data_IF_228389060726
#
_entry.id   IF_228389060726
#
_cell.length_a   1.000
_cell.length_b   1.000
_cell.length_c   1.000
_cell.angle_alpha   90.00
_cell.angle_beta   90.00
_cell.angle_gamma   90.00
#
_symmetry.space_group_name_H-M   'P 1'
#
loop_
_entity.id
_entity.type
_entity.pdbx_description
1 polymer ?
#
# COMPACT_ATOMS: atom_id res chain seq x y z
N UNK A 1 4.81 5.66 -0.91
CA UNK A 1 3.31 5.97 -1.09
C UNK A 1 3.33 6.92 0.15
N UNK A 2 3.16 7.95 -0.25
CA UNK A 2 3.22 9.28 0.63
C UNK A 2 1.60 9.94 0.50
N UNK A 3 1.43 10.78 1.55
CA UNK A 3 -0.12 11.29 1.65
C UNK A 3 -0.31 12.26 0.28
N UNK A 4 0.86 13.23 0.20
CA UNK A 4 1.00 13.76 -0.80
C UNK A 4 0.98 13.31 -2.42
N UNK A 5 1.12 11.98 -2.47
CA UNK A 5 1.15 11.14 -3.46
C UNK A 5 -0.55 10.62 -3.89
N UNK A 6 -1.27 10.85 -2.97
CA UNK A 6 -2.45 10.47 -3.09
C UNK A 6 -3.53 11.70 -3.07
N UNK A 7 -4.34 11.99 -4.76
CA UNK A 7 -4.86 13.03 -4.98
C UNK A 7 -6.94 12.43 -4.46
N UNK A 8 -7.21 12.89 -3.39
CA UNK A 8 -8.39 12.78 -2.50
C UNK A 8 -9.39 13.93 -2.60
N UNK A 9 -9.11 14.32 -3.90
CA UNK A 9 -10.38 15.37 -3.81
C UNK A 9 -12.06 14.76 -4.93
N UNK A 10 -11.85 13.70 -5.46
CA UNK A 10 -12.80 13.40 -6.15
C UNK A 10 -13.46 11.66 -5.42
N UNK A 11 -14.11 11.21 -5.57
CA UNK A 11 -15.15 10.08 -5.07
C UNK A 11 -14.06 9.19 -5.32
N UNK A 12 -13.67 8.87 -6.16
CA UNK A 12 -12.20 7.79 -6.44
C UNK A 12 -11.21 8.50 -6.45
N UNK A 13 -10.00 8.47 -5.46
CA UNK A 13 -8.79 9.00 -5.61
C UNK A 13 -7.79 8.41 -6.40
N UNK A 14 -6.97 9.05 -6.66
CA UNK A 14 -5.59 8.52 -7.79
C UNK A 14 -4.14 8.63 -6.79
N UNK A 15 -3.73 7.92 -6.80
CA UNK A 15 -2.46 7.62 -6.53
C UNK A 15 -1.66 7.46 -7.67
N UNK A 16 -0.45 8.49 -7.40
CA UNK A 16 0.52 8.57 -8.61
C UNK A 16 1.73 8.42 -7.55
N UNK A 17 2.65 7.02 -8.03
CA UNK A 17 3.86 7.10 -6.78
C UNK A 17 4.75 8.21 -7.49
N UNK A 18 5.47 8.84 -7.25
CA UNK A 18 6.80 9.80 -6.92
C UNK A 18 8.03 9.04 -7.88
N UNK A 19 8.17 7.68 -7.87
CA UNK A 19 8.81 7.02 -9.26
C UNK A 19 8.49 6.04 -9.38
N UNK A 20 8.36 5.47 -10.71
CA UNK A 20 8.45 4.22 -11.14
C UNK A 20 9.13 3.40 -11.94
N UNK A 21 9.33 1.98 -11.97
CA UNK A 21 10.00 1.26 -13.07
C UNK A 21 10.27 2.35 -14.42
N UNK A 22 8.93 2.40 -15.00
CA UNK A 22 8.88 2.76 -16.19
C UNK A 22 8.96 4.41 -16.75
N UNK A 23 9.54 5.34 -16.12
CA UNK A 23 9.60 6.98 -15.42
C UNK A 23 10.46 7.18 -16.69
N UNK A 24 11.04 6.41 -17.53
CA UNK A 24 12.35 7.47 -17.78
C UNK A 24 11.28 6.50 -19.57
N UNK A 25 10.00 6.27 -19.81
CA UNK A 25 9.38 6.40 -21.29
C UNK A 25 8.34 7.48 -20.99
N UNK A 26 8.81 8.39 -20.05
CA UNK A 26 7.92 9.47 -20.01
C UNK A 26 6.75 9.72 -19.73
N UNK A 27 6.05 8.88 -19.05
CA UNK A 27 4.56 8.49 -18.87
C UNK A 27 4.27 8.42 -17.42
N UNK A 28 3.42 8.95 -16.81
CA UNK A 28 2.72 8.65 -15.26
C UNK A 28 2.27 8.28 -15.01
N UNK A 29 2.92 7.34 -13.81
CA UNK A 29 1.92 5.79 -13.79
C UNK A 29 0.40 6.42 -12.47
N UNK A 30 -0.57 5.97 -12.99
CA UNK A 30 -1.98 6.57 -12.33
C UNK A 30 -2.47 5.71 -11.63
N UNK A 31 -3.25 5.42 -10.57
CA UNK A 31 -3.90 4.49 -9.80
C UNK A 31 -5.34 4.95 -9.27
N UNK A 32 -6.36 4.38 -9.91
CA UNK A 32 -7.42 4.57 -9.03
C UNK A 32 -7.72 3.84 -7.69
N UNK A 33 -7.92 4.39 -7.00
CA UNK A 33 -8.42 3.66 -5.82
C UNK A 33 -10.04 3.71 -5.09
N UNK A 34 -10.51 2.73 -5.53
CA UNK A 34 -11.90 2.68 -5.00
C UNK A 34 -12.30 2.88 -3.94
N UNK A 35 -13.78 2.83 -3.12
CA UNK A 35 -13.72 3.10 -1.64
C UNK A 35 -14.11 2.16 -0.88
N UNK A 36 -13.72 0.68 -1.15
CA UNK A 36 -13.10 -0.08 -0.17
C UNK A 36 -11.64 0.02 0.13
N UNK A 37 -10.44 0.59 -0.74
CA UNK A 37 -9.49 0.74 -0.20
C UNK A 37 -9.09 1.89 0.17
N UNK A 38 -10.12 2.78 -0.06
CA UNK A 38 -9.90 4.13 0.32
C UNK A 38 -10.48 4.19 2.03
N UNK A 39 -11.42 3.05 2.35
CA UNK A 39 -11.56 2.79 3.50
C UNK A 39 -10.27 2.47 4.39
N UNK A 40 -9.72 1.53 3.49
CA UNK A 40 -8.38 1.08 4.52
C UNK A 40 -7.60 2.28 4.32
N UNK A 41 -7.54 3.00 3.72
CA UNK A 41 -6.31 3.84 3.91
C UNK A 41 -6.36 4.83 4.44
N UNK A 42 -7.94 5.50 4.95
CA UNK A 42 -8.11 6.63 5.58
C UNK A 42 -7.68 6.94 7.08
N UNK A 43 -7.49 5.79 7.43
CA UNK A 43 -7.06 6.01 8.92
C UNK A 43 -5.48 5.98 8.87
N UNK A 44 -4.28 6.09 7.66
CA UNK A 44 -3.20 6.00 7.77
C UNK A 44 -2.76 7.81 6.75
N UNK A 45 -4.11 8.01 6.14
CA UNK A 45 -3.38 9.32 6.00
C UNK A 45 -2.84 10.05 6.91
N UNK A 46 -2.02 10.75 6.40
CA UNK A 46 -1.83 12.36 7.13
C UNK A 46 -1.56 13.27 6.88
N UNK A 47 -2.75 14.11 6.73
CA UNK A 47 -2.49 15.11 6.21
C UNK A 47 -1.85 16.55 6.77
N UNK A 48 -1.51 16.64 8.30
CA UNK A 48 -0.63 17.22 8.71
C UNK A 48 1.21 17.06 8.48
N UNK A 49 1.44 15.82 8.05
CA UNK A 49 2.68 15.54 7.33
C UNK A 49 2.81 15.03 5.77
N UNK A 50 2.76 15.65 4.92
CA UNK A 50 1.73 15.10 3.33
C UNK A 50 3.31 14.38 3.37
N UNK A 51 4.10 14.80 3.32
CA UNK A 51 5.78 13.97 2.82
C UNK A 51 5.84 12.36 3.10
N UNK A 52 5.02 12.31 4.62
CA UNK A 52 5.16 11.22 5.31
C UNK A 52 4.81 9.90 4.47
N UNK A 53 5.34 8.64 4.61
CA UNK A 53 5.03 7.43 4.52
C UNK A 53 3.46 7.56 4.79
N UNK A 54 2.43 6.93 4.07
CA UNK A 54 1.28 6.33 4.67
C UNK A 54 1.74 5.05 5.57
N UNK A 55 2.27 3.94 5.12
CA UNK A 55 3.14 2.50 5.65
C UNK A 55 4.36 3.07 6.67
N UNK A 56 4.29 3.04 7.81
CA UNK A 56 5.81 3.63 8.44
C UNK A 56 5.98 2.12 9.36
N UNK A 57 7.31 1.04 8.62
CA UNK A 57 7.76 0.53 9.83
C UNK A 57 7.63 0.82 11.69
N UNK A 58 8.10 2.08 11.30
CA UNK A 58 8.44 2.85 12.66
C UNK A 58 7.08 2.71 13.25
N UNK A 59 6.08 3.61 12.83
CA UNK A 59 5.36 3.57 13.82
C UNK A 59 4.30 2.17 13.93
N UNK A 60 4.39 1.20 12.90
CA UNK A 60 3.92 0.02 13.32
C UNK A 60 4.52 -0.38 14.49
N UNK A 61 5.76 -0.27 14.67
CA UNK A 61 6.31 -1.38 16.22
C UNK A 61 6.55 -0.49 17.01
N UNK A 62 6.15 1.17 16.98
CA UNK A 62 6.24 1.87 18.05
C UNK A 62 4.33 1.51 18.83
N UNK A 63 3.35 1.22 18.22
CA UNK A 63 2.03 0.76 17.94
C UNK A 63 1.58 -0.46 18.88
N UNK A 64 2.40 -1.09 18.00
CA UNK A 64 2.54 -2.51 18.75
C UNK A 64 3.48 -2.69 20.06
N UNK A 65 4.68 -2.02 20.25
CA UNK A 65 5.21 -1.91 21.88
C UNK A 65 3.98 -0.81 22.85
N UNK A 66 3.57 0.47 22.36
CA UNK A 66 2.18 0.56 23.23
C UNK A 66 0.67 -0.16 23.70
N UNK A 67 0.88 -1.36 22.70
CA UNK A 67 -0.88 -2.14 22.75
C UNK A 67 0.26 -3.23 23.72
N UNK A 68 1.01 -3.67 23.62
CA UNK A 68 2.08 -4.57 24.26
C UNK A 68 2.23 -4.08 26.06
N UNK A 69 2.84 -2.82 25.85
CA UNK A 69 2.75 -2.10 27.11
C UNK A 69 1.40 -2.47 28.14
N UNK A 70 0.17 -2.02 27.17
CA UNK A 70 -1.08 -1.41 27.75
C UNK A 70 -1.34 -2.53 28.55
N UNK A 71 -1.34 -4.04 27.67
CA UNK A 71 -1.80 -5.32 27.83
C UNK A 71 -1.41 -6.28 28.38
N UNK A 72 -0.10 -5.55 29.26
CA UNK A 72 0.85 -5.71 30.00
C UNK A 72 -0.05 -6.12 31.85
N UNK A 73 -0.05 -7.16 31.89
CA UNK A 73 -0.73 -7.53 32.99
C UNK A 73 0.22 -7.70 34.67
N UNK A 74 1.51 -7.91 34.69
CA UNK A 74 2.68 -7.64 35.59
C UNK A 74 3.34 -6.40 35.41
N UNK A 75 3.96 -5.76 36.78
CA UNK A 75 3.94 -4.54 36.84
C UNK A 75 5.96 -4.86 36.27
N UNK A 76 6.34 -3.40 35.99
CA UNK A 76 7.84 -3.04 35.73
C UNK A 76 8.58 -3.82 36.51
N UNK A 77 9.34 -4.80 36.08
CA UNK A 77 10.66 -5.06 37.25
C UNK A 77 11.61 -4.30 37.44
N UNK A 78 12.29 -4.03 38.51
CA UNK A 78 13.18 -3.03 38.60
C UNK A 78 14.32 -2.45 37.99
N UNK A 79 14.95 -3.80 37.37
CA UNK A 79 16.07 -4.03 36.73
C UNK A 79 15.43 -3.32 34.96
N UNK A 80 14.01 -3.99 34.52
CA UNK A 80 13.74 -3.57 33.27
C UNK A 80 13.53 -2.25 33.09
N UNK A 81 12.96 -1.41 34.31
CA UNK A 81 12.59 -0.03 34.35
C UNK A 81 14.04 0.88 33.90
N UNK A 82 15.27 0.48 35.28
CA UNK A 82 16.45 0.85 34.57
C UNK A 82 17.05 0.64 33.56
N UNK A 83 16.48 -0.03 31.97
CA UNK A 83 17.14 -0.66 30.86
C UNK A 83 16.90 0.99 29.96
N UNK A 84 18.32 1.49 29.81
CA UNK A 84 18.08 2.37 28.59
C UNK A 84 17.95 1.84 27.70
N UNK A 85 17.75 2.33 26.57
CA UNK A 85 17.46 1.83 25.12
C UNK A 85 19.30 2.18 24.07
N UNK A 86 19.67 1.14 23.71
CA UNK A 86 20.81 1.14 23.44
C UNK A 86 20.92 2.70 22.14
N UNK A 87 22.01 3.30 22.05
CA UNK A 87 21.79 4.78 21.79
C UNK A 87 21.93 4.26 20.08
N UNK A 88 22.70 3.54 19.58
CA UNK A 88 22.91 3.41 17.99
C UNK A 88 22.80 1.22 17.97
N UNK A 89 21.57 1.07 18.04
CA UNK A 89 21.09 -0.57 17.96
C UNK A 89 21.63 -0.67 16.26
N UNK A 90 21.74 -2.24 16.00
CA UNK A 90 22.16 -2.33 14.75
C UNK A 90 21.21 -2.18 13.55
N UNK A 91 20.35 -2.75 14.24
CA UNK A 91 18.25 -2.79 13.58
C UNK A 91 17.60 -1.69 13.84
N UNK A 92 17.32 -0.96 13.26
CA UNK A 92 15.84 0.26 13.61
C UNK A 92 15.06 0.15 12.26
N UNK A 93 13.68 -0.09 13.01
CA UNK A 93 12.16 0.22 11.84
C UNK A 93 12.92 1.18 10.89
N UNK A 94 12.17 1.18 9.75
CA UNK A 94 12.62 2.89 8.36
C UNK A 94 11.58 2.88 8.91
N UNK A 95 11.67 4.51 7.92
CA UNK A 95 10.14 4.44 7.65
C UNK A 95 9.19 4.43 6.72
N UNK A 96 10.02 3.78 5.74
CA UNK A 96 9.32 3.09 4.49
C UNK A 96 9.21 1.29 4.96
N UNK A 97 8.42 0.87 4.53
CA UNK A 97 8.73 -0.61 3.91
C UNK A 97 9.31 -1.05 3.08
N UNK A 98 10.80 -1.93 3.11
CA UNK A 98 11.49 -2.66 1.80
C UNK A 98 10.59 -3.69 1.35
N UNK A 99 11.24 -3.84 0.40
CA UNK A 99 10.57 -5.10 -0.52
C UNK A 99 10.29 -6.33 0.52
N UNK A 100 11.81 -6.85 1.25
CA UNK A 100 11.81 -7.58 1.64
C UNK A 100 10.85 -7.51 2.96
N UNK A 101 11.34 -6.49 4.04
CA UNK A 101 9.92 -6.34 4.96
C UNK A 101 8.89 -6.70 4.73
N UNK A 102 8.07 -6.23 3.95
CA UNK A 102 6.85 -6.63 3.19
C UNK A 102 6.64 -8.07 2.98
N UNK A 103 7.61 -8.65 2.12
CA UNK A 103 7.18 -9.73 1.64
C UNK A 103 7.03 -11.20 3.62
N UNK A 104 8.30 -10.38 3.98
CA UNK A 104 7.94 -10.97 5.28
C UNK A 104 6.90 -10.75 6.31
N UNK A 105 6.63 -9.53 6.44
CA UNK A 105 5.07 -9.38 7.03
C UNK A 105 4.13 -10.16 6.36
N UNK A 106 3.78 -10.19 5.17
CA UNK A 106 2.68 -11.37 4.59
C UNK A 106 3.21 -12.38 4.87
N UNK A 107 4.24 -12.96 4.73
CA UNK A 107 4.65 -14.25 5.61
C UNK A 107 4.10 -14.71 6.92
N UNK A 108 4.40 -13.75 7.80
CA UNK A 108 4.43 -14.06 8.97
C UNK A 108 2.30 -14.33 9.31
N UNK A 109 1.89 -13.38 8.48
CA UNK A 109 0.51 -12.94 8.44
C UNK A 109 0.05 -14.41 8.12
N UNK A 110 0.19 -14.50 6.99
CA UNK A 110 -0.08 -16.56 6.78
C UNK A 110 0.39 -17.09 7.72
N UNK A 111 1.20 -17.68 7.98
CA UNK A 111 1.80 -18.30 9.15
C UNK A 111 0.76 -18.32 10.05
N UNK A 112 0.40 -16.87 10.92
CA UNK A 112 -0.28 -16.43 11.58
C UNK A 112 -2.00 -17.14 11.96
N UNK A 113 -2.38 -16.76 10.29
CA UNK A 113 -4.00 -16.85 10.22
C UNK A 113 -3.55 -18.81 9.41
N UNK A 114 -2.24 -19.30 9.70
CA UNK A 114 -2.62 -20.87 9.65
C UNK A 114 -3.09 -21.28 7.70
N UNK A 115 -2.66 -20.16 6.70
CA UNK A 115 -3.05 -20.12 5.45
C UNK A 115 -1.87 -20.59 4.57
N UNK A 116 -2.04 -21.16 3.03
CA UNK A 116 -0.88 -21.06 2.45
C UNK A 116 -0.14 -19.86 2.56
N UNK A 117 1.09 -20.15 2.20
CA UNK A 117 2.26 -18.36 1.83
C UNK A 117 1.79 -18.45 0.78
N UNK A 118 1.39 -16.91 0.53
CA UNK A 118 1.87 -16.32 -1.08
C UNK A 118 2.16 -14.82 -1.07
N UNK A 119 2.30 -14.71 -2.66
CA UNK A 119 3.39 -13.97 -2.90
C UNK A 119 2.74 -12.48 -3.39
N UNK A 120 3.28 -10.85 -3.13
CA UNK A 120 2.79 -10.03 -2.99
C UNK A 120 1.85 -10.19 -5.02
N UNK A 121 2.85 -10.49 -6.07
CA UNK A 121 2.28 -10.43 -7.06
C UNK A 121 1.51 -11.73 -7.24
N UNK A 122 0.56 -12.15 -6.39
CA UNK A 122 -0.74 -13.00 -6.87
C UNK A 122 -1.66 -12.59 -6.39
N UNK A 123 -1.72 -11.40 -5.66
CA UNK A 123 -2.87 -10.47 -5.66
C UNK A 123 -3.10 -9.60 -6.80
N UNK A 124 -1.98 -9.07 -7.66
CA UNK A 124 -1.67 -8.41 -8.67
C UNK A 124 -2.60 -9.65 -9.73
N UNK A 125 -1.91 -10.39 -9.63
CA UNK A 125 -2.49 -11.70 -10.82
C UNK A 125 -4.01 -12.06 -10.21
N UNK A 126 -4.26 -12.24 -9.49
CA UNK A 126 -5.70 -12.86 -8.76
C UNK A 126 -7.29 -11.66 -9.08
N UNK A 127 -6.46 -10.10 -9.29
CA UNK A 127 -7.25 -8.82 -9.57
C UNK A 127 -7.23 -9.19 -11.11
N UNK A 128 -6.04 -9.26 -11.89
CA UNK A 128 -6.41 -9.61 -13.62
C UNK A 128 -7.09 -10.54 -13.94
N UNK A 129 -7.35 -11.40 -12.85
CA UNK A 129 -8.02 -12.66 -13.56
C UNK A 129 -9.48 -12.02 -13.17
N UNK A 130 -9.78 -11.74 -12.19
CA UNK A 130 -10.97 -11.16 -11.88
C UNK A 130 -11.66 -10.06 -12.70
N UNK A 131 -11.02 -9.16 -13.09
CA UNK A 131 -11.31 -8.34 -13.75
C UNK A 131 -11.63 -8.51 -15.32
N UNK A 132 -10.63 -9.31 -15.46
CA UNK A 132 -11.17 -10.10 -16.64
C UNK A 132 -12.43 -10.97 -17.05
N UNK A 133 -12.63 -11.45 -16.21
CA UNK A 133 -13.58 -11.95 -16.02
C UNK A 133 -15.17 -11.38 -15.79
N UNK A 134 -15.34 -10.05 -15.33
CA UNK A 134 -16.07 -9.21 -15.27
C UNK A 134 -16.29 -8.08 -15.94
N UNK A 135 -15.17 -7.86 -16.76
CA UNK A 135 -15.01 -6.38 -17.36
C UNK A 135 -14.28 -6.44 -18.56
N UNK A 136 -13.57 -7.97 -19.10
CA UNK A 136 -13.13 -8.36 -20.68
C UNK A 136 -11.62 -7.57 -20.27
N UNK A 137 -10.76 -7.75 -20.99
CA UNK A 137 -9.56 -7.57 -20.93
C UNK A 137 -9.18 -6.12 -21.30
N UNK A 138 -10.18 -5.06 -21.98
CA UNK A 138 -9.54 -3.81 -21.73
C UNK A 138 -9.86 -3.42 -20.31
N UNK A 139 -10.85 -3.88 -19.27
CA UNK A 139 -10.96 -3.30 -18.07
C UNK A 139 -10.13 -3.67 -17.20
N UNK A 140 -9.32 -5.29 -17.64
CA UNK A 140 -8.40 -5.47 -17.12
C UNK A 140 -7.32 -4.43 -17.14
N UNK A 141 -7.06 -4.06 -18.44
CA UNK A 141 -5.72 -3.37 -18.71
C UNK A 141 -5.64 -2.47 -18.35
N UNK A 142 -6.80 -1.65 -18.75
CA UNK A 142 -7.23 -0.01 -17.48
C UNK A 142 -6.75 -0.21 -16.57
N UNK A 143 -7.38 -1.00 -15.52
CA UNK A 143 -7.14 -0.94 -14.36
C UNK A 143 -5.61 -1.19 -13.72
N UNK A 144 -5.02 -2.07 -14.12
CA UNK A 144 -3.59 -2.71 -14.08
C UNK A 144 -2.41 -1.46 -15.07
N UNK A 145 -3.01 -0.50 -15.40
CA UNK A 145 -1.89 0.35 -16.06
C UNK A 145 -1.38 -0.36 -16.86
N UNK A 146 -1.89 -1.13 -17.74
CA UNK A 146 -0.73 -2.12 -18.72
C UNK A 146 -0.74 -1.09 -20.20
N UNK A 147 0.15 -1.12 -21.17
CA UNK A 147 0.25 -0.72 -22.34
C UNK A 147 -0.34 -1.63 -23.32
N UNK A 148 -1.56 -1.56 -24.28
CA UNK A 148 -1.78 -2.38 -25.22
C UNK A 148 -1.00 -1.41 -26.61
N UNK A 149 0.14 -2.25 -26.86
CA UNK A 149 0.66 -1.33 -28.11
C UNK A 149 0.97 0.10 -28.17
N UNK A 150 0.86 0.36 -30.00
CA UNK A 150 1.43 2.43 -29.75
C UNK A 150 -0.41 2.97 -29.39
N UNK A 151 -0.26 3.41 -28.14
CA UNK A 151 -1.24 3.90 -27.92
C UNK A 151 -1.17 5.39 -27.92
N UNK A 152 -2.18 6.10 -28.66
CA UNK A 152 -2.13 7.64 -27.78
C UNK A 152 -2.56 8.33 -27.19
N UNK A 153 -2.55 9.62 -27.01
CA UNK A 153 -2.86 9.97 -25.18
C UNK A 153 -4.12 10.00 -25.16
N UNK A 154 -4.98 10.24 -26.24
CA UNK A 154 -6.39 10.50 -25.87
C UNK A 154 -6.98 8.98 -25.36
N UNK A 155 -6.21 7.85 -25.55
CA UNK A 155 -6.87 6.66 -25.34
C UNK A 155 -6.13 5.92 -23.97
N UNK A 156 -5.42 7.02 -23.54
CA UNK A 156 -4.46 6.35 -22.40
C UNK A 156 -5.80 7.46 -21.36
N UNK A 157 -6.19 8.66 -21.39
CA UNK A 157 -7.09 9.21 -20.89
C UNK A 157 -8.54 8.42 -20.64
N UNK A 158 -9.22 7.69 -21.88
CA UNK A 158 -10.11 7.01 -21.74
C UNK A 158 -10.12 5.70 -20.70
N UNK A 159 -9.03 4.84 -21.21
CA UNK A 159 -8.45 4.02 -20.57
C UNK A 159 -8.42 4.07 -18.82
N UNK A 160 -7.64 5.25 -18.38
CA UNK A 160 -7.74 5.77 -17.06
C UNK A 160 -9.20 5.81 -16.71
N UNK A 161 -10.48 6.47 -17.09
CA UNK A 161 -11.90 6.77 -17.31
C UNK A 161 -11.88 5.96 -17.04
N UNK A 162 -12.03 4.72 -17.41
CA UNK A 162 -12.47 3.74 -17.46
C UNK A 162 -11.83 2.35 -16.38
N UNK A 163 -10.56 2.88 -15.39
CA UNK A 163 -10.33 2.35 -14.41
C UNK A 163 -11.09 2.81 -13.43
N UNK A 164 -11.43 4.03 -13.17
CA UNK A 164 -11.98 4.85 -12.28
C UNK A 164 -13.46 4.45 -11.77
N UNK A 165 -14.23 4.41 -13.12
CA UNK A 165 -15.60 3.70 -13.43
C UNK A 165 -15.71 2.35 -12.70
N UNK A 166 -14.71 1.56 -12.66
CA UNK A 166 -14.41 0.09 -12.53
C UNK A 166 -14.55 0.30 -11.10
N UNK A 167 -13.01 0.51 -10.52
CA UNK A 167 -12.99 0.61 -9.30
C UNK A 167 -13.89 1.32 -8.09
N UNK A 168 -14.46 2.59 -8.80
CA UNK A 168 -16.08 3.09 -8.02
C UNK A 168 -16.91 2.06 -7.82
N UNK A 169 -16.65 0.77 -8.36
CA UNK A 169 -18.28 0.04 -8.76
C UNK A 169 -17.70 -1.32 -7.60
N UNK A 170 -16.48 -1.60 -7.82
CA UNK A 170 -15.83 -2.58 -7.60
C UNK A 170 -15.22 -2.48 -6.05
N UNK A 171 -14.71 -1.29 -5.59
CA UNK A 171 -13.92 -0.89 -4.36
C UNK A 171 -12.13 -1.13 -4.67
#
# INVERSE_FOLDING_TARGET
MRTCDIDVAQDVWVYEPHTHKNEHHGHPRKIAIGPKAQAILTPFLKPNNPESFVFSPREAAEEVKAERRKNRKTPMTPSQRKRTPKPAPKRKPGEQYTKNAYRWAIVRACDKAKVPRWHPHQLRHNCATKLRRLYGLDGAVAVLGHKIGIVTEIYAEQHFQKAIDIMREIG
#
